data_IF_767524421056
#
_entry.id   IF_767524421056
#
_cell.length_a   1.000
_cell.length_b   1.000
_cell.length_c   1.000
_cell.angle_alpha   90.00
_cell.angle_beta   90.00
_cell.angle_gamma   90.00
#
_symmetry.space_group_name_H-M   'P 1'
#
loop_
_entity.id
_entity.type
_entity.pdbx_description
1 polymer ?
#
# COMPACT_ATOMS: atom_id res chain seq x y z
N UNK A 1 11.17 2.82 -48.58
CA UNK A 1 10.05 2.37 -48.00
C UNK A 1 11.12 2.42 -46.41
N UNK A 2 10.48 2.85 -45.55
CA UNK A 2 11.10 2.39 -44.19
C UNK A 2 9.57 3.09 -43.50
N UNK A 3 8.70 2.09 -43.37
CA UNK A 3 7.55 2.51 -41.87
C UNK A 3 8.21 2.06 -40.92
N UNK A 4 8.50 3.20 -39.87
CA UNK A 4 8.40 3.21 -38.55
C UNK A 4 7.42 3.21 -37.84
N UNK A 5 7.10 1.82 -38.04
CA UNK A 5 5.90 1.80 -36.98
C UNK A 5 6.71 1.64 -35.80
N UNK A 6 6.84 2.71 -35.04
CA UNK A 6 7.44 2.62 -33.66
C UNK A 6 6.47 2.70 -32.33
N UNK A 7 5.74 1.16 -32.14
CA UNK A 7 4.88 1.07 -31.06
C UNK A 7 5.78 1.85 -29.89
N UNK A 8 5.06 2.75 -29.15
CA UNK A 8 5.92 3.25 -28.16
C UNK A 8 5.96 2.48 -26.93
N UNK A 9 7.23 2.52 -26.55
CA UNK A 9 7.85 1.20 -25.28
C UNK A 9 6.82 1.17 -24.56
N UNK A 10 6.60 0.17 -24.21
CA UNK A 10 5.77 0.10 -22.62
C UNK A 10 6.77 0.06 -21.66
N UNK A 11 6.71 1.33 -20.69
CA UNK A 11 7.88 1.41 -19.45
C UNK A 11 7.27 0.75 -18.52
N UNK A 12 7.89 0.05 -17.85
CA UNK A 12 8.15 -0.78 -16.54
C UNK A 12 8.71 -1.28 -15.85
N UNK A 13 8.76 -2.35 -14.88
CA UNK A 13 9.81 -2.83 -14.12
C UNK A 13 9.72 -4.58 -14.28
N UNK A 14 11.35 -4.76 -14.56
CA UNK A 14 11.01 -6.70 -14.36
C UNK A 14 11.42 -6.97 -12.69
N UNK A 15 10.74 -7.76 -12.75
CA UNK A 15 10.47 -8.92 -11.21
C UNK A 15 11.12 -9.59 -11.61
N UNK A 16 11.94 -10.16 -11.02
CA UNK A 16 12.80 -11.96 -10.81
C UNK A 16 11.59 -12.58 -9.12
N UNK A 17 10.85 -13.79 -9.82
CA UNK A 17 10.01 -14.67 -9.10
C UNK A 17 11.08 -15.53 -8.31
N UNK A 18 11.88 -15.95 -8.85
CA UNK A 18 12.96 -16.71 -8.09
C UNK A 18 13.87 -15.55 -6.84
N UNK A 19 13.97 -14.49 -6.89
CA UNK A 19 14.80 -14.49 -5.85
C UNK A 19 14.36 -12.77 -5.06
N UNK A 20 13.11 -11.89 -6.39
CA UNK A 20 12.77 -10.84 -5.91
C UNK A 20 13.74 -9.53 -6.46
N UNK A 21 14.44 -10.08 -7.19
CA UNK A 21 15.24 -9.08 -8.13
C UNK A 21 14.96 -7.82 -9.03
N UNK A 22 14.59 -6.49 -8.93
CA UNK A 22 14.08 -5.68 -9.58
C UNK A 22 14.74 -4.46 -10.73
N UNK A 23 14.15 -4.34 -11.78
CA UNK A 23 15.12 -3.91 -12.74
C UNK A 23 14.14 -2.87 -13.70
N UNK A 24 14.11 -1.59 -13.43
CA UNK A 24 13.23 -0.30 -14.41
C UNK A 24 13.67 -1.02 -16.22
N UNK A 25 12.66 -0.71 -17.11
CA UNK A 25 13.03 -1.22 -18.45
C UNK A 25 11.64 -0.88 -19.19
N UNK A 26 12.02 -1.26 -20.47
CA UNK A 26 10.53 -1.54 -21.15
C UNK A 26 10.50 -2.91 -21.53
N UNK A 27 9.10 -3.71 -21.91
CA UNK A 27 8.81 -4.34 -22.45
C UNK A 27 9.96 -5.57 -23.50
N UNK A 28 10.02 -4.47 -24.27
CA UNK A 28 10.59 -4.65 -25.27
C UNK A 28 12.04 -5.40 -24.81
N UNK A 29 12.92 -4.97 -23.64
CA UNK A 29 14.17 -4.91 -23.34
C UNK A 29 14.30 -5.92 -22.44
N UNK A 30 13.64 -7.23 -22.18
CA UNK A 30 13.26 -8.50 -21.53
C UNK A 30 15.11 -9.05 -20.98
N UNK A 31 15.20 -9.32 -19.53
CA UNK A 31 16.36 -9.68 -19.20
C UNK A 31 16.46 -10.85 -20.02
N UNK A 32 17.83 -11.70 -20.19
CA UNK A 32 17.73 -13.37 -20.39
C UNK A 32 18.04 -14.48 -19.44
N UNK A 33 18.39 -13.41 -18.50
CA UNK A 33 18.83 -14.14 -16.90
C UNK A 33 18.52 -12.69 -15.83
N UNK A 34 18.66 -12.97 -14.62
CA UNK A 34 18.24 -12.68 -13.62
C UNK A 34 20.05 -12.27 -13.12
N UNK A 35 20.64 -10.87 -12.95
CA UNK A 35 21.96 -10.66 -12.80
C UNK A 35 22.22 -10.81 -10.95
N UNK A 36 21.10 -11.44 -10.74
CA UNK A 36 21.18 -11.70 -9.27
C UNK A 36 21.33 -13.02 -8.75
N UNK A 37 20.82 -13.84 -9.44
CA UNK A 37 20.35 -15.26 -9.10
C UNK A 37 20.27 -16.48 -10.25
N UNK A 38 20.76 -15.60 -11.29
CA UNK A 38 21.03 -16.18 -12.73
C UNK A 38 19.75 -16.71 -13.20
N UNK A 39 18.81 -16.95 -12.29
CA UNK A 39 17.57 -17.61 -13.02
C UNK A 39 17.42 -17.21 -14.59
N UNK A 40 16.37 -17.94 -15.41
CA UNK A 40 16.35 -17.84 -16.87
C UNK A 40 15.40 -16.87 -16.77
N UNK A 41 14.65 -15.94 -17.75
CA UNK A 41 14.07 -15.07 -18.19
C UNK A 41 12.45 -15.39 -18.17
N UNK A 42 12.06 -16.58 -18.34
CA UNK A 42 11.26 -17.32 -17.82
C UNK A 42 10.66 -16.87 -16.10
N UNK A 43 11.58 -17.18 -15.90
CA UNK A 43 11.08 -16.16 -14.20
C UNK A 43 11.44 -15.00 -13.77
N UNK A 44 11.31 -13.90 -14.87
CA UNK A 44 11.25 -12.82 -14.56
C UNK A 44 10.00 -12.55 -15.21
N UNK A 45 9.16 -11.59 -14.08
CA UNK A 45 7.54 -10.84 -14.40
C UNK A 45 7.04 -9.46 -14.96
N UNK A 46 7.19 -8.81 -15.88
CA UNK A 46 6.65 -7.77 -16.37
C UNK A 46 5.73 -7.09 -15.90
N UNK A 47 6.15 -5.47 -15.04
CA UNK A 47 5.02 -4.60 -14.72
C UNK A 47 5.02 -2.81 -14.99
N UNK A 48 3.86 -2.94 -15.76
CA UNK A 48 3.52 -1.75 -16.91
C UNK A 48 3.38 -0.66 -15.73
N UNK A 49 4.25 0.30 -15.93
CA UNK A 49 3.53 1.39 -15.34
C UNK A 49 2.28 2.22 -16.01
N UNK A 50 1.78 2.35 -16.64
CA UNK A 50 0.47 1.80 -17.63
C UNK A 50 -0.59 1.25 -17.11
N UNK A 51 -0.27 0.70 -16.10
CA UNK A 51 -1.69 0.35 -15.04
C UNK A 51 -2.70 1.14 -14.31
N UNK A 52 -3.66 1.60 -15.38
CA UNK A 52 -4.55 2.13 -15.50
C UNK A 52 -5.28 2.12 -14.26
N UNK A 53 -4.82 2.35 -13.10
CA UNK A 53 -6.11 2.36 -11.75
C UNK A 53 -6.96 1.83 -11.96
N UNK A 54 -7.47 0.37 -11.89
CA UNK A 54 -8.95 0.13 -11.81
C UNK A 54 -9.38 0.46 -10.51
N UNK A 55 -9.85 1.76 -10.34
CA UNK A 55 -10.58 2.16 -9.28
C UNK A 55 -10.66 1.26 -8.11
N UNK A 56 -10.10 0.86 -7.32
CA UNK A 56 -10.12 -0.13 -6.01
C UNK A 56 -10.88 0.85 -5.14
N UNK A 57 -12.38 0.49 -5.32
CA UNK A 57 -12.77 0.54 -4.28
C UNK A 57 -13.32 2.13 -3.51
N UNK A 58 -14.16 3.15 -4.22
CA UNK A 58 -15.31 3.63 -3.45
C UNK A 58 -16.40 2.50 -2.84
N UNK A 59 -16.39 1.74 -2.29
CA UNK A 59 -17.00 0.98 -1.79
C UNK A 59 -17.90 2.20 -0.70
N UNK A 60 -19.09 2.73 -0.77
CA UNK A 60 -19.65 3.91 -0.02
C UNK A 60 -20.02 2.58 1.40
N UNK A 61 -19.17 2.48 2.09
CA UNK A 61 -19.35 1.66 3.15
C UNK A 61 -18.97 3.29 4.48
N UNK A 62 -20.20 3.88 4.30
CA UNK A 62 -21.00 4.80 5.27
C UNK A 62 -21.05 3.59 6.33
N UNK A 63 -20.42 2.97 6.88
CA UNK A 63 -20.93 1.77 8.04
C UNK A 63 -21.27 3.41 9.42
N UNK A 64 -22.52 3.13 9.33
CA UNK A 64 -23.61 3.99 10.02
C UNK A 64 -23.21 3.66 11.08
N UNK A 65 -21.97 4.28 12.19
CA UNK A 65 -21.97 4.00 13.36
C UNK A 65 -23.06 4.42 14.60
N UNK A 66 -24.11 3.65 14.90
CA UNK A 66 -24.87 4.01 15.89
C UNK A 66 -24.00 3.94 17.04
N UNK A 67 -23.70 5.26 17.71
CA UNK A 67 -23.46 5.58 18.93
C UNK A 67 -24.75 5.85 19.93
N UNK A 68 -25.11 4.29 19.95
CA UNK A 68 -25.58 4.31 21.16
C UNK A 68 -24.85 3.95 22.36
N UNK A 69 -24.17 4.49 22.87
CA UNK A 69 -23.45 4.70 24.20
C UNK A 69 -24.27 4.78 25.39
N UNK A 70 -24.90 3.89 26.11
CA UNK A 70 -25.70 4.08 27.07
C UNK A 70 -25.31 4.79 28.24
N UNK A 71 -25.46 5.86 28.49
CA UNK A 71 -24.92 6.86 29.65
C UNK A 71 -25.33 6.80 30.63
N UNK A 72 -24.79 4.92 31.51
CA UNK A 72 -24.92 5.04 32.32
C UNK A 72 -23.95 4.02 33.19
N UNK A 73 -23.48 4.88 34.61
CA UNK A 73 -22.27 4.23 35.57
C UNK A 73 -21.13 5.03 35.40
N UNK A 74 -20.75 6.27 35.95
CA UNK A 74 -19.52 6.56 36.41
C UNK A 74 -19.56 7.31 37.71
N UNK A 75 -19.98 6.69 38.55
CA UNK A 75 -20.14 7.94 39.83
C UNK A 75 -18.65 7.88 40.29
N UNK A 76 -17.71 9.19 39.86
CA UNK A 76 -16.87 9.27 39.87
C UNK A 76 -16.63 10.27 41.62
N UNK A 77 -16.66 9.28 42.56
CA UNK A 77 -15.98 9.89 43.99
C UNK A 77 -14.97 10.42 44.19
N UNK A 78 -14.85 11.11 43.21
CA UNK A 78 -13.47 12.28 43.94
C UNK A 78 -13.22 12.97 45.42
N UNK A 79 -13.35 11.81 46.23
CA UNK A 79 -12.97 12.36 47.61
C UNK A 79 -11.27 12.92 47.14
N UNK A 80 -11.16 14.08 47.59
CA UNK A 80 -10.22 14.67 48.02
C UNK A 80 -10.37 16.10 49.06
N UNK A 81 -10.32 16.12 50.32
CA UNK A 81 -9.01 15.89 50.76
C UNK A 81 -8.87 18.07 51.22
N UNK A 82 -9.02 17.99 52.76
CA UNK A 82 -8.28 19.28 53.58
C UNK A 82 -8.73 20.78 53.07
N UNK A 83 -9.27 21.49 54.25
CA UNK A 83 -9.76 22.44 54.73
C UNK A 83 -10.07 22.89 55.69
N UNK A 84 -10.10 23.18 57.04
CA UNK A 84 -9.13 24.10 57.50
C UNK A 84 -9.18 23.93 58.76
N UNK A 85 -7.52 24.20 59.48
CA UNK A 85 -7.47 24.74 61.18
C UNK A 85 -8.29 24.09 62.23
N UNK A 86 -7.28 23.46 62.90
CA UNK A 86 -5.91 24.44 64.05
C UNK A 86 -6.46 25.39 64.96
N UNK A 87 -5.81 25.11 66.19
CA UNK A 87 -5.71 25.63 67.12
C UNK A 87 -6.67 25.84 68.23
N UNK A 88 -7.08 25.15 68.91
CA UNK A 88 -7.37 25.50 71.00
C UNK A 88 -8.77 25.71 71.62
#
# INVERSE_FOLDING_TARGET
>A
MVQLNKALPITGEWECMECGYIEEGAESRRPLKCPECSAPASALEFFSYEDEGEDWDRSEDEDEFDDDYEDEEDEIDDYDEDAEEDDR
#
